data_IF_586546998721
#
_entry.id   IF_586546998721
#
_cell.length_a   1.000
_cell.length_b   1.000
_cell.length_c   1.000
_cell.angle_alpha   90.00
_cell.angle_beta   90.00
_cell.angle_gamma   90.00
#
_symmetry.space_group_name_H-M   'P 1'
#
loop_
_entity.id
_entity.type
_entity.pdbx_description
1 polymer ?
#
# COMPACT_ATOMS: atom_id res chain seq x y z
N UNK A 1 -9.44 3.55 -11.97
CA UNK A 1 -8.83 3.63 -10.51
C UNK A 1 -10.28 4.01 -9.32
N UNK A 2 -9.93 3.18 -8.05
CA UNK A 2 -10.90 2.92 -6.90
C UNK A 2 -11.01 3.80 -6.17
N UNK A 3 -12.31 4.12 -5.17
CA UNK A 3 -12.42 4.32 -3.93
C UNK A 3 -13.32 4.03 -3.49
N UNK A 4 -12.95 3.31 -2.34
CA UNK A 4 -13.48 3.55 -0.91
C UNK A 4 -13.89 3.97 0.20
N UNK A 5 -15.29 4.08 0.48
CA UNK A 5 -15.36 5.34 1.82
C UNK A 5 -16.69 3.93 2.94
N UNK A 6 -16.32 4.01 4.06
CA UNK A 6 -17.21 3.77 5.08
C UNK A 6 -17.73 4.43 5.72
N UNK A 7 -18.88 4.56 6.42
CA UNK A 7 -20.08 5.16 7.18
C UNK A 7 -19.07 5.75 8.55
N UNK A 8 -19.22 6.92 8.70
CA UNK A 8 -18.37 7.60 9.64
C UNK A 8 -17.98 6.75 10.75
N UNK A 9 -19.18 5.97 11.40
CA UNK A 9 -19.27 5.05 12.22
C UNK A 9 -18.55 4.07 12.04
N UNK A 10 -18.29 3.73 10.81
CA UNK A 10 -17.36 2.54 10.34
C UNK A 10 -16.05 2.56 10.02
N UNK A 11 -14.89 3.48 11.38
CA UNK A 11 -14.09 3.48 10.83
C UNK A 11 -13.24 2.51 10.48
N UNK A 12 -11.94 2.39 9.57
CA UNK A 12 -10.70 1.52 9.21
C UNK A 12 -9.68 1.63 10.63
N UNK A 13 -9.33 0.92 10.96
CA UNK A 13 -7.77 1.54 12.03
C UNK A 13 -6.82 2.05 11.32
N UNK A 14 -6.49 2.08 10.53
CA UNK A 14 -5.50 2.70 9.44
C UNK A 14 -5.26 1.89 8.45
N UNK A 15 -4.14 2.17 8.04
CA UNK A 15 -4.06 1.82 6.11
C UNK A 15 -2.70 1.44 5.95
N UNK A 16 -2.05 0.56 5.21
CA UNK A 16 -0.81 0.79 4.41
C UNK A 16 -0.83 0.93 3.28
N UNK A 17 0.19 1.78 2.49
CA UNK A 17 0.42 2.17 1.12
C UNK A 17 1.64 1.52 1.20
N UNK A 18 1.90 0.45 -0.24
CA UNK A 18 2.96 -0.19 -0.54
C UNK A 18 2.79 -1.24 -1.45
N UNK A 19 2.99 -2.71 -1.86
CA UNK A 19 3.36 -3.74 -1.96
C UNK A 19 2.19 -4.62 -1.19
N UNK A 20 1.33 -4.66 -1.80
CA UNK A 20 0.34 -5.79 -0.80
C UNK A 20 1.03 -7.33 -0.11
N UNK A 21 2.03 -7.72 -1.34
CA UNK A 21 2.83 -9.02 -0.78
C UNK A 21 3.51 -8.87 1.00
N UNK A 22 3.74 -7.47 0.85
CA UNK A 22 4.52 -6.88 2.18
C UNK A 22 3.52 -6.60 3.44
N UNK A 23 2.16 -6.71 2.98
CA UNK A 23 0.98 -6.73 4.05
C UNK A 23 0.54 -8.07 4.60
N UNK A 24 -0.19 -8.51 3.70
CA UNK A 24 -1.11 -9.14 3.63
C UNK A 24 -0.46 -10.94 4.31
N UNK A 25 -1.14 -11.26 5.18
CA UNK A 25 -0.58 -13.06 4.88
C UNK A 25 -0.36 -13.84 3.47
N UNK A 26 0.12 -14.88 3.44
CA UNK A 26 0.23 -15.43 1.98
C UNK A 26 -0.72 -15.93 1.88
N UNK A 27 -1.90 -16.35 2.50
CA UNK A 27 -3.44 -17.07 2.88
C UNK A 27 -4.62 -16.29 2.27
N UNK A 28 -4.48 -14.94 2.66
CA UNK A 28 -5.07 -14.18 2.48
C UNK A 28 -4.83 -13.65 1.43
N UNK A 29 -3.67 -13.11 0.98
CA UNK A 29 -3.16 -12.53 -0.32
C UNK A 29 -3.61 -13.44 -1.65
N UNK A 30 -2.92 -14.94 -1.25
CA UNK A 30 -3.58 -15.91 -2.54
C UNK A 30 -4.98 -16.06 -2.87
N UNK A 31 -5.92 -16.22 -1.29
CA UNK A 31 -7.78 -16.46 -1.26
C UNK A 31 -8.01 -15.46 -2.02
N UNK A 32 -7.67 -14.34 -1.12
CA UNK A 32 -8.56 -13.25 -1.67
C UNK A 32 -8.30 -13.11 -2.91
N UNK A 33 -7.31 -11.94 -3.35
CA UNK A 33 -6.67 -11.26 -4.17
C UNK A 33 -6.85 -12.36 -5.56
N UNK A 34 -5.78 -13.33 -5.63
CA UNK A 34 -5.89 -13.94 -6.36
C UNK A 34 -7.17 -15.05 -6.70
N UNK A 35 -7.18 -16.17 -5.90
CA UNK A 35 -8.52 -17.09 -6.59
C UNK A 35 -9.79 -16.56 -6.05
N UNK A 36 -9.87 -15.61 -5.80
CA UNK A 36 -11.62 -14.53 -5.63
C UNK A 36 -11.55 -13.32 -6.41
N UNK A 37 -10.29 -12.90 -6.79
CA UNK A 37 -10.10 -11.27 -7.35
C UNK A 37 -9.22 -11.60 -8.69
N UNK A 38 -8.41 -12.66 -9.20
CA UNK A 38 -7.67 -13.00 -10.23
C UNK A 38 -6.85 -12.22 -10.33
N UNK A 39 -5.76 -11.17 -9.30
CA UNK A 39 -5.10 -10.44 -9.21
C UNK A 39 -5.76 -9.65 -10.35
N UNK A 40 -6.35 -9.05 -10.08
CA UNK A 40 -7.12 -7.97 -11.27
C UNK A 40 -6.83 -6.78 -10.16
N UNK A 41 -6.44 -5.58 -11.06
CA UNK A 41 -6.77 -4.16 -10.39
C UNK A 41 -7.87 -3.77 -10.13
N UNK A 42 -8.09 -3.27 -9.13
CA UNK A 42 -9.20 -2.52 -8.63
C UNK A 42 -9.92 -1.97 -6.99
N UNK A 43 -10.89 -1.63 -6.70
CA UNK A 43 -11.61 -1.63 -5.27
C UNK A 43 -11.89 -2.67 -4.61
N UNK A 44 -11.65 -3.31 -3.92
CA UNK A 44 -12.16 -4.68 -3.34
C UNK A 44 -12.26 -4.90 -1.76
N UNK A 45 -14.05 -4.97 -1.35
CA UNK A 45 -15.07 -4.94 0.13
C UNK A 45 -15.03 -6.62 0.18
N UNK A 46 -15.34 -6.92 1.60
CA UNK A 46 -15.44 -8.13 1.83
C UNK A 46 -17.07 -8.52 1.18
N UNK A 47 -18.08 -9.50 1.06
CA UNK A 47 -19.69 -9.54 1.49
C UNK A 47 -20.18 -8.80 1.87
N UNK A 48 -19.51 -8.48 2.79
CA UNK A 48 -20.68 -7.38 3.98
C UNK A 48 -20.17 -5.58 3.63
N UNK A 49 -19.49 -5.42 2.31
CA UNK A 49 -19.10 -4.32 2.15
C UNK A 49 -18.20 -4.06 3.00
N UNK A 50 -17.09 -4.41 4.04
CA UNK A 50 -15.85 -3.49 4.46
C UNK A 50 -15.08 -3.62 3.52
N UNK A 51 -14.42 -2.31 3.30
CA UNK A 51 -13.13 -1.96 2.96
C UNK A 51 -12.02 -2.89 3.10
N UNK A 52 -11.53 -3.91 1.58
CA UNK A 52 -10.28 -4.37 2.26
C UNK A 52 -9.00 -3.53 2.00
N UNK A 53 -9.26 -3.38 0.22
CA UNK A 53 -7.68 -2.83 -0.65
C UNK A 53 -8.24 -2.22 -1.96
N UNK A 54 -7.33 -1.40 -2.15
CA UNK A 54 -7.37 -0.79 -3.94
C UNK A 54 -6.21 -1.20 -3.92
N UNK A 55 -5.88 -1.55 -5.15
CA UNK A 55 -4.77 -1.94 -5.86
C UNK A 55 -4.47 -1.56 -7.68
N UNK A 56 -3.32 -1.60 -8.01
CA UNK A 56 -3.06 -1.22 -9.05
C UNK A 56 -1.70 -1.37 -9.47
N UNK A 57 -1.86 -2.37 -10.86
CA UNK A 57 0.04 -2.74 -11.63
C UNK A 57 0.78 -1.03 -11.69
N UNK A 58 2.04 -1.09 -11.62
CA UNK A 58 3.03 -0.24 -11.78
C UNK A 58 3.13 -0.34 -13.17
N UNK A 59 3.64 0.75 -13.73
CA UNK A 59 4.01 1.00 -14.86
C UNK A 59 5.29 -0.24 -15.52
N UNK A 60 6.11 -0.55 -14.38
CA UNK A 60 7.27 -1.37 -14.77
C UNK A 60 7.20 -2.83 -14.13
N UNK A 61 6.45 -3.11 -13.27
CA UNK A 61 5.76 -4.14 -12.49
C UNK A 61 6.96 -4.08 -11.29
N UNK A 62 7.86 -5.60 -11.31
CA UNK A 62 8.66 -5.05 -9.99
C UNK A 62 10.16 -3.86 -10.19
N UNK A 63 10.08 -3.34 -9.34
CA UNK A 63 10.49 -2.05 -8.60
C UNK A 63 11.14 -1.61 -7.23
N UNK A 64 12.02 -0.26 -7.50
CA UNK A 64 11.69 0.62 -6.40
C UNK A 64 11.39 1.76 -6.79
N UNK A 65 10.32 2.50 -6.53
CA UNK A 65 9.69 3.54 -6.94
C UNK A 65 9.82 4.50 -6.34
N UNK A 66 10.49 5.78 -6.98
CA UNK A 66 10.10 7.06 -5.73
C UNK A 66 9.07 7.93 -5.59
N UNK A 67 8.45 8.38 -4.14
CA UNK A 67 7.48 8.92 -4.13
C UNK A 67 7.57 9.92 -2.77
N UNK A 68 6.10 10.78 -2.55
CA UNK A 68 6.52 11.54 -1.44
C UNK A 68 4.87 11.33 -0.74
N UNK A 69 5.38 11.36 0.42
CA UNK A 69 4.55 11.37 1.93
C UNK A 69 4.09 12.92 2.35
N UNK A 70 2.97 13.18 2.06
CA UNK A 70 2.59 14.72 2.73
C UNK A 70 1.26 14.59 3.66
N UNK A 71 2.29 14.63 5.09
CA UNK A 71 0.82 14.81 5.76
C UNK A 71 0.26 16.27 6.08
N UNK A 72 -1.18 16.47 5.69
CA UNK A 72 -1.91 17.62 5.77
C UNK A 72 -1.89 18.03 7.25
N UNK A 73 -2.36 17.26 7.91
CA UNK A 73 -2.45 17.78 9.62
C UNK A 73 -0.92 18.46 10.13
N UNK A 74 0.26 18.12 9.98
CA UNK A 74 1.68 18.61 10.56
C UNK A 74 2.09 19.41 9.04
N UNK A 75 1.55 19.44 7.97
CA UNK A 75 2.10 20.20 7.31
C UNK A 75 3.71 19.53 6.79
N UNK A 76 4.31 17.88 6.93
CA UNK A 76 5.48 17.44 6.66
C UNK A 76 5.35 16.86 5.80
N UNK A 77 6.08 16.93 4.98
CA UNK A 77 6.49 16.21 3.47
C UNK A 77 7.62 15.54 3.46
N UNK A 78 7.48 14.01 3.62
CA UNK A 78 8.56 13.14 3.48
C UNK A 78 8.72 12.49 2.34
N UNK A 79 9.81 12.41 1.59
CA UNK A 79 10.68 11.48 0.62
C UNK A 79 10.66 10.27 1.04
N UNK A 80 10.09 9.26 0.34
CA UNK A 80 9.87 8.01 0.04
C UNK A 80 10.12 7.29 -0.90
N UNK A 81 11.00 6.00 -0.57
CA UNK A 81 10.37 4.74 -2.04
C UNK A 81 9.94 3.50 -1.54
N UNK A 82 9.15 3.15 -2.64
CA UNK A 82 8.76 1.84 -2.49
C UNK A 82 9.37 0.85 -3.35
N UNK A 83 9.56 -0.24 -2.51
CA UNK A 83 9.99 -1.39 -2.91
C UNK A 83 8.32 -2.08 -3.39
N UNK A 84 8.68 -2.89 -4.99
CA UNK A 84 7.64 -3.31 -5.19
C UNK A 84 8.02 -5.18 -5.71
N UNK A 85 6.94 -5.88 -5.56
CA UNK A 85 7.62 -7.32 -5.90
C UNK A 85 6.34 -8.31 -6.91
N UNK A 86 5.38 -7.63 -6.67
CA UNK A 86 4.46 -8.15 -6.83
C UNK A 86 4.16 -7.64 -8.42
N UNK A 87 4.59 -6.46 -8.58
CA UNK A 87 4.42 -5.66 -9.82
C UNK A 87 2.78 -4.95 -9.60
N UNK A 88 2.57 -4.73 -8.25
CA UNK A 88 1.55 -3.74 -7.70
C UNK A 88 1.85 -2.77 -6.77
N UNK A 89 0.63 -1.79 -6.63
CA UNK A 89 1.03 -0.80 -5.11
C UNK A 89 -0.73 -0.76 -4.75
N UNK A 90 -1.00 -1.01 -3.90
CA UNK A 90 -2.26 -1.06 -3.11
C UNK A 90 -2.03 -0.10 -1.77
N UNK A 91 -3.44 0.15 -1.65
CA UNK A 91 -3.56 0.99 -0.09
C UNK A 91 -4.45 -0.20 0.25
N UNK A 92 -3.88 -0.61 1.64
CA UNK A 92 -4.41 -2.09 2.46
C UNK A 92 -5.13 -1.45 3.63
N UNK A 93 -6.09 -1.72 3.95
CA UNK A 93 -7.13 -1.56 4.93
C UNK A 93 -6.51 -2.88 6.22
N UNK A 94 -5.66 -2.04 7.53
CA UNK A 94 -5.12 -2.68 8.62
C UNK A 94 -5.70 -3.56 9.42
N UNK A 95 -7.07 -3.55 8.87
CA UNK A 95 -7.59 -4.26 9.78
C UNK A 95 -7.46 -6.04 9.10
N UNK A 96 -7.11 -5.78 7.84
CA UNK A 96 -6.43 -7.31 6.92
C UNK A 96 -4.98 -7.90 6.76
N UNK A 97 -4.44 -6.79 7.65
CA UNK A 97 -3.07 -6.96 7.35
C UNK A 97 -2.78 -8.24 8.48
N UNK A 98 -1.33 -8.11 8.19
CA UNK A 98 -0.73 -9.29 9.30
C UNK A 98 -0.03 -8.54 10.00
N UNK A 99 -0.26 -9.09 11.27
CA UNK A 99 0.25 -8.71 12.31
C UNK A 99 1.64 -8.73 12.43
N UNK A 100 2.89 -9.30 12.01
CA UNK A 100 4.27 -9.90 12.71
C UNK A 100 4.75 -9.02 10.78
N UNK A 101 3.81 -9.04 9.42
CA UNK A 101 4.33 -7.52 8.41
C UNK A 101 4.23 -6.18 9.08
N UNK A 102 3.13 -6.11 9.72
CA UNK A 102 3.09 -4.41 10.38
C UNK A 102 4.42 -4.49 10.74
N UNK A 103 5.30 -4.95 11.66
CA UNK A 103 6.13 -4.55 12.22
C UNK A 103 7.24 -4.93 11.52
N UNK A 104 7.74 -5.99 10.50
CA UNK A 104 8.18 -5.60 9.37
C UNK A 104 8.36 -4.41 8.70
N UNK A 105 7.17 -4.01 8.46
CA UNK A 105 7.12 -2.62 7.68
C UNK A 105 7.77 -1.63 8.15
N UNK A 106 7.07 -1.47 9.33
CA UNK A 106 7.34 -0.19 10.78
C UNK A 106 9.43 -0.31 11.07
N UNK A 107 9.84 -1.59 10.80
CA UNK A 107 11.37 -1.65 10.35
C UNK A 107 12.12 -1.01 8.93
N UNK A 108 11.50 -1.55 8.30
CA UNK A 108 12.05 -1.11 7.00
C UNK A 108 11.66 -0.23 6.24
N UNK A 109 11.93 0.61 5.99
CA UNK A 109 10.88 1.59 5.35
C UNK A 109 10.27 1.92 4.09
N UNK A 110 11.27 0.98 3.40
CA UNK A 110 10.80 1.36 1.59
C UNK A 110 10.05 0.09 1.60
N UNK A 111 9.60 -0.71 2.08
CA UNK A 111 8.39 -1.75 2.05
C UNK A 111 6.79 -0.95 2.03
N UNK A 112 7.10 0.42 2.40
CA UNK A 112 6.11 0.46 2.49
C UNK A 112 5.37 1.74 4.19
N UNK A 113 4.28 2.73 3.62
CA UNK A 113 3.88 3.99 4.53
C UNK A 113 2.60 2.95 5.36
N UNK A 114 2.91 3.26 6.49
CA UNK A 114 1.45 2.48 7.80
C UNK A 114 1.05 4.12 7.94
N UNK A 115 -0.16 4.28 7.87
CA UNK A 115 -1.26 5.24 8.60
C UNK A 115 -1.56 4.69 9.39
N UNK A 116 -1.12 4.98 10.82
CA UNK A 116 -1.42 4.10 12.02
C UNK A 116 -2.67 5.17 12.98
N UNK A 117 -3.70 5.55 12.29
CA UNK A 117 -4.55 6.05 12.81
C UNK A 117 -5.87 5.81 12.02
N UNK A 118 -7.19 6.33 12.36
CA UNK A 118 -9.00 6.06 12.42
C UNK A 118 -8.86 6.61 10.85
N UNK A 119 -8.87 5.93 9.67
CA UNK A 119 -9.62 6.01 8.48
C UNK A 119 -10.85 6.21 7.50
N UNK A 120 -11.51 6.94 7.35
CA UNK A 120 -13.07 7.01 6.65
C UNK A 120 -13.23 6.73 5.04
N UNK A 121 -11.61 6.30 4.58
CA UNK A 121 -11.92 6.50 3.03
C UNK A 121 -10.35 6.16 2.58
N UNK A 122 -10.32 5.77 1.51
CA UNK A 122 -9.27 5.70 0.56
C UNK A 122 -9.24 6.16 -0.85
N UNK A 123 -8.50 6.48 -1.57
CA UNK A 123 -8.88 6.41 -3.18
C UNK A 123 -7.29 6.74 -3.62
N UNK A 124 -7.59 5.85 -4.70
CA UNK A 124 -6.09 5.52 -5.36
C UNK A 124 -6.80 6.06 -7.06
N UNK A 125 -5.79 6.84 -7.86
CA UNK A 125 -5.58 7.57 -9.14
C UNK A 125 -4.56 6.96 -9.59
N UNK A 126 -4.54 6.88 -10.54
CA UNK A 126 -3.55 6.75 -11.80
C UNK A 126 -3.66 7.41 -12.84
N UNK A 127 -1.90 8.51 -12.96
CA UNK A 127 -2.38 8.72 -14.54
C UNK A 127 -0.93 8.64 -15.08
N UNK A 128 -0.92 8.21 -15.95
CA UNK A 128 0.79 8.13 -16.95
C UNK A 128 1.73 7.14 -16.34
N UNK A 129 1.26 6.37 -15.29
CA UNK A 129 2.51 5.66 -14.43
C UNK A 129 2.72 6.45 -13.16
N UNK A 130 1.84 7.41 -13.04
CA UNK A 130 2.12 8.15 -11.38
C UNK A 130 0.48 7.56 -10.54
N UNK A 131 0.95 7.39 -9.43
CA UNK A 131 0.23 7.21 -8.72
C UNK A 131 -0.45 8.28 -7.63
N UNK A 132 -1.31 8.47 -7.18
CA UNK A 132 -1.92 9.62 -5.88
C UNK A 132 -2.99 9.34 -5.14
N UNK A 133 -3.01 9.16 -4.41
CA UNK A 133 -3.40 8.37 -3.17
C UNK A 133 -3.81 9.54 -2.32
N UNK A 134 -5.10 9.58 -1.81
CA UNK A 134 -5.88 10.26 -0.92
C UNK A 134 -5.80 8.89 0.68
N UNK A 135 -5.70 9.28 1.70
CA UNK A 135 -6.34 8.67 2.27
C UNK A 135 -7.07 9.51 3.31
N UNK A 136 -8.33 9.26 3.54
CA UNK A 136 -9.27 10.30 4.40
C UNK A 136 -9.57 10.27 6.00
N UNK A 137 -9.13 11.38 6.66
CA UNK A 137 -8.94 11.08 7.78
C UNK A 137 -10.57 11.97 8.68
N UNK A 138 -11.14 11.11 9.74
CA UNK A 138 -12.13 11.59 10.70
C UNK A 138 -12.03 13.63 10.63
N UNK A 139 -12.95 14.17 10.17
CA UNK A 139 -12.79 15.72 10.16
C UNK A 139 -13.19 15.46 11.95
N UNK A 140 -12.12 16.45 12.42
CA UNK A 140 -12.03 17.25 13.86
C UNK A 140 -13.52 18.02 13.90
N UNK A 141 -13.69 18.58 12.68
CA UNK A 141 -14.68 19.30 12.72
C UNK A 141 -15.61 19.50 11.41
N UNK A 142 -16.89 19.77 11.42
CA UNK A 142 -17.82 19.49 10.10
C UNK A 142 -17.19 20.44 9.02
N UNK A 143 -16.01 20.82 9.39
CA UNK A 143 -15.66 22.10 8.11
C UNK A 143 -14.60 21.55 7.31
N UNK A 144 -13.60 20.76 7.96
CA UNK A 144 -12.48 20.33 7.25
C UNK A 144 -12.41 18.51 7.44
N UNK A 145 -12.83 17.88 6.07
CA UNK A 145 -12.36 17.13 5.72
C UNK A 145 -10.10 17.01 5.24
N UNK A 146 -9.51 16.40 6.16
CA UNK A 146 -8.46 16.41 6.53
C UNK A 146 -8.19 15.08 5.83
N UNK A 147 -6.78 14.77 4.60
CA UNK A 147 -6.61 13.84 4.14
C UNK A 147 -4.97 13.14 3.90
N UNK A 148 -4.61 12.54 4.32
CA UNK A 148 -3.17 12.24 3.88
C UNK A 148 -2.48 12.17 2.26
N UNK A 149 -1.79 12.32 1.64
CA UNK A 149 -1.65 12.34 0.13
C UNK A 149 0.50 11.48 0.11
N UNK A 150 -0.26 10.70 -0.66
CA UNK A 150 1.01 9.83 -0.97
C UNK A 150 1.32 10.02 -2.69
N UNK A 151 2.02 10.64 -3.59
CA UNK A 151 2.42 10.58 -4.25
C UNK A 151 3.46 9.49 -4.54
N UNK A 152 3.41 8.56 -5.81
CA UNK A 152 4.36 7.45 -6.26
C UNK A 152 4.64 7.29 -7.41
N UNK A 153 5.90 7.57 -8.03
CA UNK A 153 5.94 7.36 -9.32
C UNK A 153 6.95 6.29 -9.87
N UNK A 154 5.70 5.41 -10.73
CA UNK A 154 6.12 4.51 -11.26
C UNK A 154 7.06 4.17 -12.97
N UNK A 155 6.63 5.80 -13.51
CA UNK A 155 6.70 5.65 -14.93
C UNK A 155 8.45 6.12 -15.06
N UNK A 156 9.01 6.67 -14.36
CA UNK A 156 10.34 6.86 -14.32
C UNK A 156 11.50 6.16 -13.78
N UNK A 157 11.75 5.67 -14.38
CA UNK A 157 12.82 3.96 -13.57
C UNK A 157 14.39 4.51 -14.27
N UNK A 158 14.88 5.75 -14.93
CA UNK A 158 15.84 5.71 -15.65
C UNK A 158 16.53 6.91 -15.03
N UNK A 159 16.28 7.35 -13.18
CA UNK A 159 17.07 7.89 -12.50
C UNK A 159 17.32 7.52 -11.18
N UNK A 160 16.66 6.19 -10.98
CA UNK A 160 16.84 5.51 -9.90
C UNK A 160 18.53 4.24 -9.57
N UNK A 161 19.80 4.85 -9.27
CA UNK A 161 20.88 4.65 -8.86
C UNK A 161 20.20 3.54 -7.83
N UNK A 162 20.36 2.43 -7.90
CA UNK A 162 20.37 1.08 -6.94
C UNK A 162 21.75 1.50 -6.29
N UNK A 163 21.82 1.48 -4.88
CA UNK A 163 22.75 1.51 -4.07
C UNK A 163 22.41 0.12 -3.18
N UNK A 164 22.54 -0.93 -4.00
CA UNK A 164 22.05 -2.21 -3.71
C UNK A 164 23.11 -2.59 -2.22
N UNK A 165 23.07 -2.06 -1.09
CA UNK A 165 23.17 -2.15 0.29
C UNK A 165 23.16 -3.77 0.48
N UNK A 166 24.28 -4.46 0.70
CA UNK A 166 24.50 -5.99 1.02
C UNK A 166 23.33 -6.52 2.06
N UNK A 167 22.70 -5.33 2.65
CA UNK A 167 21.55 -5.77 4.03
C UNK A 167 20.77 -7.12 3.09
N UNK A 168 20.66 -7.79 1.73
CA UNK A 168 19.83 -8.65 1.22
C UNK A 168 20.54 -10.00 1.55
N UNK A 169 21.44 -10.46 1.58
CA UNK A 169 22.23 -11.46 1.77
C UNK A 169 22.07 -12.40 3.15
N UNK A 170 21.58 -11.81 4.22
CA UNK A 170 21.05 -12.22 5.15
C UNK A 170 19.51 -12.42 5.40
N UNK A 171 18.52 -12.28 4.16
CA UNK A 171 17.07 -12.32 4.37
C UNK A 171 17.08 -13.57 3.62
N UNK A 172 17.70 -14.11 2.42
CA UNK A 172 17.61 -15.24 1.45
C UNK A 172 17.98 -16.50 2.00
N UNK A 173 18.89 -16.77 3.83
CA UNK A 173 18.73 -18.13 4.22
C UNK A 173 17.65 -18.88 4.87
N UNK A 174 16.75 -18.08 5.35
CA UNK A 174 15.58 -17.96 5.90
C UNK A 174 14.23 -18.28 5.65
N UNK A 175 14.00 -17.96 4.67
CA UNK A 175 12.47 -17.96 3.60
C UNK A 175 12.80 -18.82 2.53
N UNK A 176 12.06 -19.77 2.26
CA UNK A 176 12.45 -20.92 1.69
C UNK A 176 11.01 -20.17 0.21
N UNK A 177 11.15 -19.22 -0.76
CA UNK A 177 10.69 -18.60 -1.48
C UNK A 177 10.55 -19.65 -2.27
N UNK A 178 11.23 -20.88 -2.94
CA UNK A 178 11.13 -21.67 -4.20
C UNK A 178 10.14 -22.61 -4.35
N UNK A 179 9.21 -22.13 -3.18
CA UNK A 179 7.91 -22.80 -3.68
C UNK A 179 6.67 -22.23 -4.33
N UNK A 180 6.94 -21.10 -5.12
CA UNK A 180 6.06 -20.56 -6.24
C UNK A 180 6.20 -20.61 -7.82
N UNK A 181 6.71 -22.52 -7.73
CA UNK A 181 5.97 -22.66 -8.75
C UNK A 181 4.96 -23.26 -8.81
N UNK A 182 3.88 -22.58 -9.70
CA UNK A 182 3.05 -21.96 -10.49
C UNK A 182 2.68 -23.31 -12.02
#
# INVERSE_FOLDING_TARGET
MGQLKVDEHKKMPGVFIGDPCYILSKDFYTEFWGETHKYEDGAFSTEEGRPVMIVAATAHGDGCYPGEFLNHLTGEGLGCDFMVDSGCLAIVNLEFADPKKIEEVRAVKSLGIIIDQPCTGMRLDESKGSFFIDVLIPAESEEKSASHYVYINTADLDNIEYEIDDAWDDWNEDNDWDDWDI
#
